data_IF_927403615644
#
_entry.id   IF_927403615644
#
_cell.length_a   1.000
_cell.length_b   1.000
_cell.length_c   1.000
_cell.angle_alpha   90.00
_cell.angle_beta   90.00
_cell.angle_gamma   90.00
#
_symmetry.space_group_name_H-M   'P 1'
#
loop_
_entity.id
_entity.type
_entity.pdbx_description
1 polymer ?
#
# COMPACT_ATOMS: atom_id res chain seq x y z
N UNK A 1 15.44 -29.60 -28.30
CA UNK A 1 15.35 -28.42 -29.46
C UNK A 1 16.69 -26.99 -29.12
N UNK A 2 17.42 -27.16 -30.30
CA UNK A 2 18.82 -26.23 -30.34
C UNK A 2 18.58 -24.76 -30.74
N UNK A 3 19.27 -23.71 -29.61
CA UNK A 3 18.87 -22.56 -30.08
C UNK A 3 18.85 -22.05 -31.54
N UNK A 4 19.40 -22.76 -32.30
CA UNK A 4 19.13 -22.94 -33.66
C UNK A 4 17.65 -22.70 -34.67
N UNK A 5 17.45 -23.92 -33.99
CA UNK A 5 15.88 -24.55 -34.64
C UNK A 5 14.68 -23.13 -33.96
N UNK A 6 14.81 -23.21 -32.68
CA UNK A 6 14.21 -21.63 -31.92
C UNK A 6 14.25 -20.85 -32.69
N UNK A 7 15.51 -19.96 -32.93
CA UNK A 7 15.53 -18.59 -33.77
C UNK A 7 15.25 -18.82 -35.38
N UNK A 8 14.83 -19.81 -36.21
CA UNK A 8 14.33 -19.99 -37.11
C UNK A 8 12.22 -20.07 -37.18
N UNK A 9 12.52 -20.79 -35.72
CA UNK A 9 10.76 -20.87 -35.88
C UNK A 9 10.02 -19.64 -35.22
N UNK A 10 10.95 -18.77 -34.49
CA UNK A 10 10.45 -17.29 -33.82
C UNK A 10 10.57 -16.39 -35.33
N UNK A 11 11.45 -16.46 -35.86
CA UNK A 11 11.50 -16.03 -37.67
C UNK A 11 10.07 -16.34 -38.22
N UNK A 12 10.10 -17.56 -38.62
CA UNK A 12 8.95 -17.71 -39.51
C UNK A 12 7.42 -17.50 -39.03
N UNK A 13 7.19 -16.83 -37.62
CA UNK A 13 6.10 -16.91 -36.62
C UNK A 13 6.29 -15.70 -36.44
N UNK A 14 7.16 -14.57 -36.73
CA UNK A 14 7.43 -13.05 -36.33
C UNK A 14 6.44 -12.03 -36.78
N UNK A 15 5.11 -12.55 -37.36
CA UNK A 15 4.06 -11.81 -37.26
C UNK A 15 3.38 -12.25 -36.29
N UNK A 16 2.99 -13.67 -35.59
CA UNK A 16 1.98 -13.52 -34.73
C UNK A 16 2.71 -13.23 -33.53
N UNK A 17 3.79 -12.43 -33.03
CA UNK A 17 4.75 -12.15 -32.36
C UNK A 17 4.42 -10.77 -32.34
N UNK A 18 4.27 -10.08 -33.75
CA UNK A 18 4.19 -8.90 -33.54
C UNK A 18 2.72 -8.32 -33.80
N UNK A 19 1.66 -9.20 -33.65
CA UNK A 19 0.45 -8.95 -33.30
C UNK A 19 -0.02 -8.93 -32.21
N UNK A 20 1.02 -10.14 -31.66
CA UNK A 20 0.64 -9.97 -30.15
C UNK A 20 1.06 -8.62 -28.86
N UNK A 21 2.12 -8.27 -29.48
CA UNK A 21 2.32 -7.29 -28.99
C UNK A 21 1.97 -5.84 -29.68
N UNK A 22 1.00 -5.61 -30.57
CA UNK A 22 0.52 -4.62 -31.06
C UNK A 22 -1.02 -4.74 -30.23
N UNK A 23 -1.66 -6.14 -30.06
CA UNK A 23 -2.98 -6.46 -28.83
C UNK A 23 -2.78 -5.64 -27.71
N UNK A 24 -2.03 -6.75 -26.69
CA UNK A 24 -1.05 -6.57 -25.58
C UNK A 24 -0.28 -4.76 -25.29
N UNK A 25 -0.28 -3.98 -26.19
CA UNK A 25 0.05 -2.30 -26.48
C UNK A 25 -0.80 -1.96 -26.36
N UNK A 26 -1.85 -2.06 -27.42
CA UNK A 26 -3.29 -1.19 -27.33
C UNK A 26 -4.60 -1.75 -25.89
N UNK A 27 -4.41 -3.10 -25.32
CA UNK A 27 -4.98 -3.14 -24.05
C UNK A 27 -4.19 -2.54 -22.77
N UNK A 28 -3.00 -2.38 -23.09
CA UNK A 28 -2.20 -1.74 -21.81
C UNK A 28 -2.31 -0.02 -21.90
N UNK A 29 -2.86 0.23 -23.14
CA UNK A 29 -3.37 1.73 -23.31
C UNK A 29 -4.89 1.71 -22.98
N UNK A 30 -5.28 0.85 -23.03
CA UNK A 30 -6.98 0.77 -22.84
C UNK A 30 -7.28 0.89 -20.98
N UNK A 31 -5.94 0.17 -20.68
CA UNK A 31 -5.60 -0.01 -18.66
C UNK A 31 -5.38 1.42 -18.39
N UNK A 32 -5.28 2.66 -19.15
CA UNK A 32 -5.49 3.76 -18.74
C UNK A 32 -6.58 4.65 -18.60
N UNK A 33 -7.49 4.22 -19.65
CA UNK A 33 -9.04 4.58 -18.90
C UNK A 33 -9.86 3.59 -18.07
N UNK A 34 -9.20 3.30 -17.21
CA UNK A 34 -9.85 2.62 -16.23
C UNK A 34 -9.80 3.81 -15.08
N UNK A 35 -11.21 4.08 -14.22
CA UNK A 35 -11.48 4.74 -13.25
C UNK A 35 -10.08 5.07 -12.07
N UNK A 36 -9.55 6.18 -12.31
CA UNK A 36 -8.34 6.48 -11.23
C UNK A 36 -8.69 6.16 -9.73
N UNK A 37 -8.15 5.92 -8.87
CA UNK A 37 -8.29 5.95 -7.18
C UNK A 37 -7.51 7.57 -6.74
N UNK A 38 -7.74 7.67 -5.69
CA UNK A 38 -7.30 8.69 -4.98
C UNK A 38 -6.87 7.97 -3.94
N UNK A 39 -5.61 8.25 -3.33
CA UNK A 39 -4.72 7.73 -1.76
C UNK A 39 -4.31 9.37 -1.05
N UNK A 40 -5.13 9.14 0.18
CA UNK A 40 -5.23 10.04 1.16
C UNK A 40 -3.93 9.75 2.48
N UNK A 41 -3.12 10.15 2.19
CA UNK A 41 -1.76 10.17 3.07
C UNK A 41 -1.60 11.18 3.99
N UNK A 42 -1.11 10.58 5.36
CA UNK A 42 -0.93 11.79 6.63
C UNK A 42 0.11 10.90 7.21
N UNK A 43 1.03 11.21 8.17
CA UNK A 43 2.05 10.55 8.92
C UNK A 43 1.35 10.67 10.94
N UNK A 44 1.76 9.62 11.06
CA UNK A 44 2.04 10.14 12.86
C UNK A 44 3.14 10.26 13.31
N UNK A 45 3.31 10.56 14.13
CA UNK A 45 4.40 10.66 15.17
C UNK A 45 4.37 10.10 16.79
N UNK A 46 5.07 9.30 17.14
CA UNK A 46 5.41 8.63 18.43
C UNK A 46 6.20 9.36 19.34
N UNK A 47 6.20 9.64 20.42
CA UNK A 47 6.63 10.41 21.06
C UNK A 47 6.41 10.07 22.61
N UNK A 48 7.58 9.87 23.28
CA UNK A 48 7.76 10.02 24.72
C UNK A 48 8.25 11.16 25.74
N UNK A 49 7.47 11.86 26.23
CA UNK A 49 7.82 12.91 26.70
C UNK A 49 8.61 12.39 28.21
N UNK A 50 9.61 13.11 28.70
CA UNK A 50 10.30 13.06 29.65
C UNK A 50 10.50 14.10 30.76
N UNK A 51 10.67 14.47 31.86
CA UNK A 51 10.49 14.97 32.94
C UNK A 51 11.57 15.71 33.07
N UNK A 52 11.65 17.12 32.86
CA UNK A 52 12.27 18.00 33.11
C UNK A 52 13.21 18.09 34.31
N UNK A 53 12.85 17.75 35.54
CA UNK A 53 13.02 17.51 37.12
C UNK A 53 14.05 16.47 37.40
N UNK A 54 14.76 15.59 35.86
CA UNK A 54 15.75 14.57 36.47
C UNK A 54 17.28 15.15 36.30
N UNK A 55 17.91 15.77 37.35
CA UNK A 55 19.36 16.05 37.17
C UNK A 55 20.56 15.79 36.31
N UNK A 56 21.67 15.32 36.78
CA UNK A 56 22.16 14.90 36.30
C UNK A 56 22.25 13.55 35.39
N UNK A 57 21.44 12.87 35.42
CA UNK A 57 20.74 11.68 34.34
C UNK A 57 19.89 12.06 33.19
N UNK A 58 20.14 12.64 32.77
CA UNK A 58 19.35 13.15 31.81
C UNK A 58 19.66 12.68 30.84
N UNK A 59 21.07 12.00 30.50
CA UNK A 59 21.34 11.05 29.04
C UNK A 59 20.95 10.34 28.85
N UNK A 60 20.62 9.33 29.99
CA UNK A 60 19.63 7.97 30.21
C UNK A 60 18.45 7.79 30.20
N UNK A 61 17.88 9.16 30.58
CA UNK A 61 16.54 9.31 30.56
C UNK A 61 16.01 9.46 28.72
N UNK A 62 16.78 10.84 28.47
CA UNK A 62 16.41 10.47 26.88
C UNK A 62 16.44 9.97 26.26
N UNK A 63 17.40 8.48 26.21
CA UNK A 63 17.95 6.98 25.54
C UNK A 63 16.99 6.52 25.71
N UNK A 64 16.07 6.08 27.07
CA UNK A 64 15.35 5.23 27.26
C UNK A 64 13.97 5.69 26.82
N UNK A 65 13.70 6.80 26.72
CA UNK A 65 12.39 7.46 26.52
C UNK A 65 12.11 7.17 24.74
N UNK A 66 13.61 7.39 23.95
CA UNK A 66 13.47 7.01 22.53
C UNK A 66 13.48 5.86 22.32
N UNK A 67 13.61 5.11 22.94
CA UNK A 67 14.17 3.39 22.94
C UNK A 67 12.26 2.94 23.09
N UNK A 68 11.50 3.57 24.37
CA UNK A 68 10.55 3.30 24.62
C UNK A 68 9.81 3.52 23.63
N UNK A 69 9.85 4.80 22.84
CA UNK A 69 8.54 5.27 21.92
C UNK A 69 8.93 4.87 20.07
N UNK A 70 9.99 4.24 20.52
CA UNK A 70 10.60 3.29 19.25
C UNK A 70 9.90 2.05 19.20
N UNK A 71 9.93 0.95 20.68
CA UNK A 71 9.41 0.12 20.76
C UNK A 71 7.20 0.12 20.91
N UNK A 72 7.21 1.07 21.40
CA UNK A 72 5.23 1.37 21.61
C UNK A 72 4.98 1.77 19.57
N UNK A 73 5.82 2.50 18.81
CA UNK A 73 5.43 2.92 17.56
C UNK A 73 5.16 1.63 16.48
N UNK A 74 5.75 -0.07 17.30
CA UNK A 74 5.71 -1.14 16.83
C UNK A 74 4.22 -1.65 17.31
N UNK A 75 3.70 -1.39 18.86
CA UNK A 75 2.66 -1.24 19.16
C UNK A 75 0.89 -0.60 18.33
N UNK A 76 1.45 0.88 18.36
CA UNK A 76 0.80 1.77 17.30
C UNK A 76 0.42 1.09 15.75
N UNK A 77 1.26 0.49 14.99
CA UNK A 77 1.28 -0.20 14.00
C UNK A 77 0.49 -1.51 13.64
N UNK A 78 0.39 -1.96 15.17
CA UNK A 78 -0.73 -2.86 15.59
C UNK A 78 -1.75 -2.45 15.90
N UNK A 79 -1.90 -1.29 16.50
CA UNK A 79 -3.07 -0.90 16.42
C UNK A 79 -4.01 -0.58 15.11
N UNK A 80 -3.17 -0.14 14.05
CA UNK A 80 -3.43 0.34 12.54
C UNK A 80 -3.74 -0.72 12.36
N UNK A 81 -3.28 -2.29 12.70
CA UNK A 81 -3.95 -3.42 11.75
C UNK A 81 -5.04 -4.36 12.40
N UNK A 82 -4.98 -3.42 13.50
CA UNK A 82 -6.43 -4.43 14.67
C UNK A 82 -7.89 -4.26 13.79
N UNK A 83 -8.35 -5.46 13.50
CA UNK A 83 -9.47 -5.67 13.05
C UNK A 83 -11.03 -5.11 13.90
N UNK A 84 -10.73 -4.83 15.10
CA UNK A 84 -11.55 -4.35 16.09
C UNK A 84 -11.07 -2.17 16.01
N UNK A 85 -9.75 -2.10 15.45
CA UNK A 85 -9.92 -0.34 14.89
C UNK A 85 -10.27 0.11 14.06
N UNK A 86 -10.26 -0.50 12.96
CA UNK A 86 -11.03 -1.19 11.44
C UNK A 86 -12.87 -0.86 11.49
N UNK A 87 -12.84 -1.93 12.71
CA UNK A 87 -14.42 -2.06 12.87
C UNK A 87 -14.94 -0.48 13.29
N UNK A 88 -14.08 -0.29 14.35
CA UNK A 88 -14.89 1.36 14.98
C UNK A 88 -14.90 2.04 14.00
N UNK A 89 -13.48 2.45 13.09
CA UNK A 89 -13.29 3.28 12.09
C UNK A 89 -14.38 3.18 10.78
N UNK A 90 -15.15 1.94 10.87
CA UNK A 90 -16.40 1.50 9.60
C UNK A 90 -17.86 2.62 10.40
N UNK A 91 -18.17 2.05 11.52
CA UNK A 91 -18.83 2.13 12.33
C UNK A 91 -18.90 3.82 12.10
N UNK A 92 -17.70 4.80 12.63
CA UNK A 92 -17.56 6.25 12.41
C UNK A 92 -18.00 6.69 11.02
N UNK A 93 -17.63 5.79 9.98
CA UNK A 93 -18.47 6.23 8.74
C UNK A 93 -19.88 6.19 8.64
N UNK A 94 -20.33 5.36 9.37
CA UNK A 94 -21.70 5.09 9.03
C UNK A 94 -21.68 3.91 8.29
N UNK A 95 -21.03 3.29 7.97
CA UNK A 95 -20.96 2.28 7.39
C UNK A 95 -21.36 0.90 8.28
N UNK A 96 -22.19 0.34 7.56
CA UNK A 96 -22.63 -1.30 8.01
C UNK A 96 -21.79 -2.46 7.84
N UNK A 97 -21.02 -2.27 9.10
CA UNK A 97 -20.02 -3.99 9.50
C UNK A 97 -20.37 -4.99 8.79
N UNK A 98 -19.93 -5.41 7.46
CA UNK A 98 -19.81 -6.81 7.86
C UNK A 98 -19.00 -7.48 6.95
N UNK A 99 -18.76 -8.76 6.74
CA UNK A 99 -17.16 -9.28 6.43
C UNK A 99 -16.88 -8.56 5.26
N UNK A 100 -18.08 -8.26 4.02
CA UNK A 100 -17.73 -7.55 2.97
C UNK A 100 -16.78 -6.24 2.61
N UNK A 101 -17.92 -5.42 3.90
CA UNK A 101 -17.03 -4.24 3.94
C UNK A 101 -16.12 -3.91 4.58
N UNK A 102 -15.67 -4.96 5.80
CA UNK A 102 -14.47 -5.08 6.54
C UNK A 102 -13.19 -5.65 5.70
N UNK A 103 -13.29 -6.57 4.42
CA UNK A 103 -12.69 -7.13 3.47
C UNK A 103 -12.36 -5.59 2.79
N UNK A 104 -13.18 -5.62 2.24
CA UNK A 104 -12.80 -4.27 1.17
C UNK A 104 -12.13 -3.17 1.68
N UNK A 105 -12.49 -2.26 3.24
CA UNK A 105 -11.25 -1.68 3.50
C UNK A 105 -10.57 -2.27 4.22
N UNK A 106 -10.29 -3.22 4.36
CA UNK A 106 -8.80 -4.17 4.69
C UNK A 106 -7.48 -3.91 3.26
N UNK A 107 -8.37 -3.83 2.25
CA UNK A 107 -7.56 -3.51 1.00
C UNK A 107 -7.43 -2.50 0.87
N UNK A 108 -8.18 -1.28 1.36
CA UNK A 108 -7.83 -0.10 0.99
C UNK A 108 -6.85 0.67 1.56
N UNK A 109 -6.23 0.19 2.77
CA UNK A 109 -5.17 0.63 3.76
C UNK A 109 -3.92 -0.16 3.46
N UNK A 110 -3.08 1.32 3.88
CA UNK A 110 -1.75 0.44 3.90
C UNK A 110 -0.84 1.43 5.04
N UNK A 111 -0.31 0.71 5.38
CA UNK A 111 0.42 1.41 6.88
C UNK A 111 2.23 0.95 6.87
N UNK A 112 2.80 2.16 6.92
CA UNK A 112 4.22 1.70 6.68
C UNK A 112 4.94 2.71 7.79
N UNK A 113 5.92 1.83 8.46
CA UNK A 113 6.84 2.50 9.41
C UNK A 113 8.09 3.01 8.25
N UNK A 114 7.61 4.31 8.18
CA UNK A 114 8.57 5.06 7.40
C UNK A 114 10.02 5.69 8.24
N UNK A 115 10.27 5.52 9.42
CA UNK A 115 11.12 5.47 10.69
C UNK A 115 10.70 4.99 11.94
N UNK A 116 12.17 5.16 12.89
CA UNK A 116 11.46 4.65 14.28
C UNK A 116 10.39 4.98 14.76
N UNK A 117 9.97 6.41 15.25
CA UNK A 117 8.72 6.87 15.23
C UNK A 117 7.55 7.41 14.58
N UNK A 118 7.64 7.31 13.02
CA UNK A 118 7.17 7.90 12.26
C UNK A 118 6.29 6.73 11.68
N UNK A 119 4.58 6.43 11.37
CA UNK A 119 4.14 5.64 10.86
C UNK A 119 3.29 6.50 9.64
N UNK A 120 3.24 6.46 8.44
CA UNK A 120 2.56 6.70 7.76
C UNK A 120 1.27 5.64 7.19
N UNK A 121 0.21 6.25 6.90
CA UNK A 121 -1.05 5.75 6.51
C UNK A 121 -1.71 6.34 5.39
N UNK A 122 -1.52 5.39 4.75
CA UNK A 122 -2.16 5.60 3.40
C UNK A 122 -3.78 4.78 3.24
N UNK A 123 -4.47 5.64 2.48
CA UNK A 123 -5.90 5.07 2.70
C UNK A 123 -6.51 5.13 1.16
N UNK A 124 -6.76 4.21 -0.07
CA UNK A 124 -7.48 4.64 -0.75
C UNK A 124 -8.68 4.28 -1.03
N UNK A 125 -8.97 5.31 -1.59
CA UNK A 125 -10.74 5.47 -2.22
C UNK A 125 -10.87 5.69 -4.06
N UNK A 126 -11.80 5.71 -4.07
CA UNK A 126 -12.41 6.18 -5.63
C UNK A 126 -12.44 7.03 -5.94
N UNK A 127 -12.91 8.09 -4.94
CA UNK A 127 -12.93 9.67 -4.61
C UNK A 127 -12.27 10.27 -4.05
N UNK A 128 -12.43 11.65 -3.59
CA UNK A 128 -11.70 12.17 -2.97
C UNK A 128 -11.70 12.44 -1.52
N UNK A 129 -13.63 12.43 -1.20
CA UNK A 129 -14.18 12.04 -0.08
C UNK A 129 -13.98 10.61 0.90
N UNK A 130 -14.13 9.55 -0.08
CA UNK A 130 -13.62 8.54 0.42
C UNK A 130 -12.44 7.82 0.63
N UNK A 131 -11.40 8.56 0.50
CA UNK A 131 -10.42 8.41 0.97
C UNK A 131 -9.84 9.13 1.75
N UNK A 132 -10.12 10.39 1.92
CA UNK A 132 -9.98 11.18 3.17
C UNK A 132 -11.05 10.97 4.12
N UNK A 133 -12.32 10.81 4.62
CA UNK A 133 -12.92 10.17 5.42
C UNK A 133 -12.79 8.74 5.76
N UNK A 134 -12.00 7.88 5.02
CA UNK A 134 -11.60 6.78 5.51
C UNK A 134 -10.72 7.06 6.01
N UNK A 135 -9.32 7.90 6.13
CA UNK A 135 -8.03 8.38 6.67
C UNK A 135 -8.74 8.82 7.69
N UNK A 136 -9.59 9.92 8.13
CA UNK A 136 -9.69 10.86 9.03
C UNK A 136 -10.13 9.81 10.26
N UNK A 137 -11.18 8.77 9.49
CA UNK A 137 -12.11 7.99 10.30
C UNK A 137 -11.37 6.73 11.42
N UNK A 138 -10.29 5.98 10.23
CA UNK A 138 -9.22 5.47 10.86
C UNK A 138 -8.43 5.99 12.01
N UNK A 139 -7.53 7.27 11.48
CA UNK A 139 -7.03 8.23 12.59
C UNK A 139 -7.67 8.11 13.88
N UNK A 140 -8.67 8.41 14.01
CA UNK A 140 -9.35 8.74 15.05
C UNK A 140 -9.81 7.33 15.65
N UNK A 141 -9.93 6.59 15.02
CA UNK A 141 -10.46 4.89 16.11
C UNK A 141 -9.03 4.57 16.35
N UNK A 142 -7.97 4.60 15.73
CA UNK A 142 -6.50 4.40 16.15
C UNK A 142 -6.36 5.32 17.51
N UNK A 143 -6.48 6.87 17.22
CA UNK A 143 -6.23 7.93 18.47
C UNK A 143 -6.97 7.52 19.79
N UNK A 144 -7.78 7.36 20.01
CA UNK A 144 -8.73 7.04 20.96
C UNK A 144 -8.75 5.61 21.30
N UNK A 145 -8.31 4.87 20.96
CA UNK A 145 -8.10 3.04 21.66
C UNK A 145 -6.45 3.25 22.26
N UNK A 146 -5.78 4.16 21.27
CA UNK A 146 -4.24 4.59 22.01
C UNK A 146 -4.38 5.19 23.18
N UNK A 147 -5.33 6.19 23.29
CA UNK A 147 -5.35 7.13 24.53
C UNK A 147 -6.35 6.73 25.70
N UNK A 148 -7.58 5.80 25.41
CA UNK A 148 -7.53 4.03 26.18
C UNK A 148 -6.13 3.13 26.80
N UNK A 149 -5.42 3.12 25.93
CA UNK A 149 -4.44 2.19 26.51
C UNK A 149 -3.56 3.23 27.30
N UNK A 150 -2.96 4.20 26.93
CA UNK A 150 -2.36 5.21 27.41
C UNK A 150 -2.81 5.60 29.18
N UNK A 151 -4.12 5.58 29.57
CA UNK A 151 -4.20 6.47 30.54
C UNK A 151 -4.51 4.65 31.65
N UNK A 152 -4.07 4.05 30.84
CA UNK A 152 -3.84 2.27 31.49
C UNK A 152 -2.46 1.66 31.96
N UNK A 153 -1.57 2.56 31.10
CA UNK A 153 0.13 2.43 30.84
C UNK A 153 0.44 3.46 31.01
N UNK A 154 1.57 3.63 30.27
CA UNK A 154 2.56 4.53 30.41
C UNK A 154 2.00 6.05 29.54
N UNK A 155 1.42 7.11 30.47
CA UNK A 155 0.70 8.26 30.21
C UNK A 155 1.44 9.21 29.40
N UNK A 156 2.70 8.79 29.57
CA UNK A 156 4.03 9.99 29.11
C UNK A 156 4.26 9.77 27.51
N UNK A 157 3.49 8.34 27.07
CA UNK A 157 3.81 7.78 25.67
C UNK A 157 2.79 8.81 24.83
N UNK A 158 2.76 9.46 24.29
CA UNK A 158 2.00 10.51 22.66
C UNK A 158 1.89 9.74 21.37
N UNK A 159 1.04 9.70 20.49
CA UNK A 159 0.64 9.37 19.50
C UNK A 159 0.22 10.71 18.71
N UNK A 160 0.32 11.74 17.87
CA UNK A 160 0.00 12.90 17.47
C UNK A 160 0.20 12.85 15.56
N UNK A 161 -1.27 13.57 14.91
CA UNK A 161 -0.93 13.32 14.05
C UNK A 161 -0.20 14.58 13.60
N UNK A 162 0.86 14.49 12.42
CA UNK A 162 2.10 15.30 11.66
C UNK A 162 0.91 16.34 11.33
N UNK A 163 -0.03 16.10 10.15
CA UNK A 163 -1.43 17.09 10.14
C UNK A 163 -2.40 16.42 9.88
N UNK A 164 -3.38 17.40 10.84
CA UNK A 164 -4.58 16.91 11.17
C UNK A 164 -5.63 16.58 9.73
N UNK A 165 -5.10 17.16 8.57
CA UNK A 165 -6.05 16.80 7.25
C UNK A 165 -4.61 16.11 6.34
N UNK A 166 -5.60 14.70 6.01
CA UNK A 166 -4.86 13.56 5.03
C UNK A 166 -4.20 14.45 3.33
N UNK A 167 -3.45 14.60 3.15
CA UNK A 167 -3.29 14.71 1.79
C UNK A 167 -3.79 13.77 1.14
N UNK A 168 -4.26 14.23 -0.39
CA UNK A 168 -4.92 13.92 -1.03
C UNK A 168 -4.64 13.77 -2.17
N UNK A 169 -3.50 12.56 -2.95
CA UNK A 169 -3.39 13.18 -4.18
C UNK A 169 -3.83 12.05 -5.24
N UNK A 170 -4.22 11.80 -6.78
CA UNK A 170 -4.55 10.87 -7.47
C UNK A 170 -3.40 9.78 -7.94
N UNK A 171 -3.36 8.85 -7.57
CA UNK A 171 -2.91 7.69 -8.15
C UNK A 171 -2.05 7.78 -9.45
N UNK A 172 -0.91 8.15 -9.12
CA UNK A 172 -0.11 7.85 -10.81
C UNK A 172 -0.24 7.11 -11.64
N UNK A 173 -0.70 7.91 -12.98
CA UNK A 173 -0.55 6.49 -14.25
C UNK A 173 0.02 6.94 -15.48
N UNK A 174 0.71 6.33 -16.02
CA UNK A 174 1.56 6.27 -17.48
C UNK A 174 1.22 5.72 -18.33
N UNK A 175 0.43 6.73 -19.48
CA UNK A 175 -0.18 6.11 -20.80
C UNK A 175 1.63 5.04 -21.65
N UNK A 176 2.65 5.76 -21.50
CA UNK A 176 3.40 5.13 -21.80
C UNK A 176 4.54 4.32 -21.07
N UNK A 177 4.25 4.00 -19.56
CA UNK A 177 4.85 3.02 -18.82
C UNK A 177 3.78 1.76 -19.28
N UNK A 178 2.67 1.77 -18.65
CA UNK A 178 1.23 1.16 -19.24
C UNK A 178 1.55 0.13 -21.09
N UNK A 179 1.51 0.81 -21.62
CA UNK A 179 2.05 0.67 -23.45
C UNK A 179 3.46 -0.50 -23.25
N UNK A 180 4.50 0.14 -22.79
CA UNK A 180 5.62 -0.69 -22.19
C UNK A 180 5.54 -2.58 -21.66
N UNK A 181 4.85 -2.36 -20.78
CA UNK A 181 4.39 -3.12 -20.17
C UNK A 181 3.49 -4.13 -20.54
N UNK A 182 2.32 -3.75 -21.29
CA UNK A 182 1.97 -4.51 -22.59
C UNK A 182 2.47 -5.00 -23.71
N UNK A 183 3.46 -4.18 -24.14
CA UNK A 183 4.25 -4.45 -25.22
C UNK A 183 5.39 -5.99 -24.34
N UNK A 184 5.47 -5.19 -23.60
CA UNK A 184 6.14 -7.06 -22.86
C UNK A 184 5.92 -7.97 -22.73
N UNK A 185 4.73 -7.90 -22.35
CA UNK A 185 4.20 -9.05 -21.75
C UNK A 185 3.75 -9.68 -22.74
N UNK A 186 3.13 -8.88 -24.00
CA UNK A 186 2.31 -9.68 -25.20
C UNK A 186 3.65 -10.33 -26.18
N UNK A 187 4.62 -10.03 -25.65
CA UNK A 187 5.88 -10.85 -26.17
C UNK A 187 6.47 -11.65 -25.79
N UNK A 188 6.11 -11.68 -24.67
CA UNK A 188 6.52 -12.88 -23.53
C UNK A 188 5.60 -14.19 -23.60
N UNK A 189 3.93 -13.70 -23.57
CA UNK A 189 3.53 -14.54 -23.82
C UNK A 189 3.42 -15.41 -25.33
N UNK A 190 3.42 -14.60 -26.47
CA UNK A 190 4.03 -14.52 -28.06
C UNK A 190 5.02 -15.76 -27.93
N UNK A 191 6.18 -15.60 -27.46
CA UNK A 191 7.28 -16.18 -27.50
C UNK A 191 6.86 -17.54 -26.58
N UNK A 192 6.78 -17.59 -25.72
CA UNK A 192 6.15 -18.80 -25.07
C UNK A 192 4.90 -19.66 -26.27
N UNK A 193 3.99 -19.11 -26.72
CA UNK A 193 2.99 -19.84 -27.34
C UNK A 193 3.53 -20.34 -28.51
N UNK A 194 4.32 -19.62 -29.34
CA UNK A 194 5.63 -20.28 -30.27
C UNK A 194 6.34 -21.24 -30.33
N UNK A 195 7.06 -21.34 -29.24
CA UNK A 195 7.84 -22.31 -28.57
C UNK A 195 7.30 -24.03 -28.34
N UNK A 196 6.04 -23.35 -27.59
CA UNK A 196 5.27 -24.14 -26.58
C UNK A 196 4.41 -25.74 -28.16
N UNK A 197 3.80 -24.44 -28.86
CA UNK A 197 3.33 -25.23 -30.15
C UNK A 197 4.78 -25.92 -31.15
N UNK A 198 5.57 -25.14 -31.18
CA UNK A 198 6.72 -25.99 -31.77
C UNK A 198 7.44 -27.29 -30.93
N UNK A 199 7.46 -27.57 -29.93
CA UNK A 199 7.76 -28.66 -29.28
C UNK A 199 6.46 -29.80 -29.34
N UNK A 200 4.99 -29.03 -29.05
CA UNK A 200 4.44 -30.50 -29.22
C UNK A 200 4.21 -30.88 -30.81
N UNK A 201 4.40 -30.08 -31.49
CA UNK A 201 4.01 -30.65 -33.10
C UNK A 201 5.41 -31.59 -33.93
N UNK A 202 6.50 -31.17 -32.52
CA UNK A 202 7.77 -32.09 -32.82
C UNK A 202 7.36 -33.35 -32.78
N UNK A 203 6.87 -33.60 -31.47
CA UNK A 203 6.12 -34.71 -30.67
C UNK A 203 5.43 -36.00 -32.06
N UNK A 204 4.61 -35.14 -32.05
CA UNK A 204 3.42 -35.69 -33.09
C UNK A 204 4.05 -35.82 -34.64
#
# INVERSE_FOLDING_TARGET
>A
MELKDLYILLRAKLHLVLISMAFFGLFGVGAYYFPNSFIASGSFFVTRTVDDNSGDYFAYEGYYAQQTAFSHSDTVLGLFNSVNVRKNALEGLGIVVNETSLRKFNRSIRVKKDSPQVITLNIKGKNISEAGSGWVALSKAVLNVHEVLNQKGDSRLSLSMVETIPVVHKTYRSVLLNLIVGILFGTFISVTCVVFAGYVRKEL
#
